data_IF_575228108179
#
_entry.id   IF_575228108179
#
_cell.length_a   1.000
_cell.length_b   1.000
_cell.length_c   1.000
_cell.angle_alpha   90.00
_cell.angle_beta   90.00
_cell.angle_gamma   90.00
#
_symmetry.space_group_name_H-M   'P 1'
#
loop_
_entity.id
_entity.type
_entity.pdbx_description
1 polymer ?
#
# COMPACT_ATOMS: atom_id res chain seq x y z
N UNK A 1 14.23 -7.94 -20.77
CA UNK A 1 13.19 -6.98 -20.30
C UNK A 1 12.44 -7.34 -18.86
N UNK A 2 12.19 -7.28 -18.01
CA UNK A 2 11.63 -7.71 -16.92
C UNK A 2 9.94 -7.18 -16.96
N UNK A 3 8.74 -8.01 -17.09
CA UNK A 3 7.15 -7.19 -17.54
C UNK A 3 6.78 -5.93 -16.92
N UNK A 4 6.58 -5.26 -18.46
CA UNK A 4 6.14 -3.46 -17.67
C UNK A 4 5.13 -4.22 -16.04
N UNK A 5 5.34 -3.66 -15.38
CA UNK A 5 4.70 -3.16 -14.21
C UNK A 5 3.68 -2.29 -14.21
N UNK A 6 3.70 -1.99 -15.18
CA UNK A 6 2.90 -0.84 -15.79
C UNK A 6 2.02 -1.22 -16.76
N UNK A 7 0.39 -0.42 -16.27
CA UNK A 7 -0.91 -1.43 -16.95
C UNK A 7 -1.09 0.05 -17.51
N UNK A 8 -1.57 0.12 -19.09
CA UNK A 8 -1.81 1.66 -19.40
C UNK A 8 -3.50 1.83 -18.76
N UNK A 9 -3.73 2.92 -18.54
CA UNK A 9 -4.67 3.41 -17.72
C UNK A 9 -6.08 3.09 -18.96
N UNK A 10 -6.75 2.38 -17.75
CA UNK A 10 -8.23 1.51 -18.72
C UNK A 10 -9.56 2.42 -17.63
N UNK A 11 -10.38 3.01 -18.35
CA UNK A 11 -11.61 3.99 -17.26
C UNK A 11 -12.56 2.56 -16.88
N UNK A 12 -12.92 2.14 -17.83
CA UNK A 12 -13.35 0.77 -17.77
C UNK A 12 -13.25 0.28 -16.39
N UNK A 13 -11.79 -0.09 -15.88
CA UNK A 13 -11.59 -1.36 -14.75
C UNK A 13 -12.37 -0.19 -13.41
N UNK A 14 -13.05 -1.09 -12.88
CA UNK A 14 -14.17 -0.97 -11.92
C UNK A 14 -13.19 -0.47 -10.31
N UNK A 15 -13.40 0.54 -9.77
CA UNK A 15 -12.67 1.09 -8.83
C UNK A 15 -14.04 1.21 -7.57
N UNK A 16 -14.01 0.31 -6.68
CA UNK A 16 -15.16 -0.57 -5.53
C UNK A 16 -15.05 1.38 -4.36
N UNK A 17 -16.27 1.49 -4.24
CA UNK A 17 -16.10 2.35 -3.16
C UNK A 17 -16.22 1.71 -2.06
N UNK A 18 -16.39 3.17 -1.31
CA UNK A 18 -16.20 2.30 0.33
C UNK A 18 -17.21 1.23 0.88
N UNK A 19 -18.28 1.46 0.90
CA UNK A 19 -19.40 0.43 1.19
C UNK A 19 -19.02 -0.59 0.05
N UNK A 20 -19.18 -0.59 -0.80
CA UNK A 20 -18.33 -1.80 -1.90
C UNK A 20 -16.83 -2.31 -1.12
N UNK A 21 -15.92 -2.18 -0.88
CA UNK A 21 -14.99 -2.24 -0.08
C UNK A 21 -15.74 -2.99 1.23
N UNK A 22 -15.98 -2.36 2.19
CA UNK A 22 -16.81 -2.95 3.30
C UNK A 22 -17.65 -3.91 3.04
N UNK A 23 -18.50 -4.22 2.18
CA UNK A 23 -19.00 -5.65 1.81
C UNK A 23 -17.61 -6.88 1.44
N UNK A 24 -16.86 -6.64 0.99
CA UNK A 24 -15.89 -7.38 0.59
C UNK A 24 -15.31 -7.99 1.72
N UNK A 25 -14.80 -7.03 3.17
CA UNK A 25 -14.75 -7.07 4.18
C UNK A 25 -15.67 -8.46 5.17
N UNK A 26 -16.63 -7.85 4.89
CA UNK A 26 -17.54 -8.66 5.84
C UNK A 26 -17.43 -9.70 5.17
N UNK A 27 -17.42 -10.26 3.17
CA UNK A 27 -17.58 -11.18 2.66
C UNK A 27 -16.12 -12.04 3.39
N UNK A 28 -15.07 -11.63 3.21
CA UNK A 28 -13.80 -11.98 3.83
C UNK A 28 -13.55 -12.71 5.37
N UNK A 29 -14.19 -12.16 6.31
CA UNK A 29 -14.46 -11.78 7.98
C UNK A 29 -13.31 -11.51 8.31
N UNK A 30 -12.83 -10.42 7.80
CA UNK A 30 -11.86 -9.45 7.94
C UNK A 30 -12.15 -9.04 9.59
N UNK A 31 -11.27 -9.36 10.17
CA UNK A 31 -11.28 -8.46 11.66
C UNK A 31 -11.40 -7.16 11.52
N UNK A 32 -12.36 -6.44 13.01
CA UNK A 32 -12.20 -5.09 12.74
C UNK A 32 -10.81 -4.85 13.38
N UNK A 33 -10.27 -4.70 13.71
CA UNK A 33 -8.64 -3.82 14.04
C UNK A 33 -7.81 -3.77 12.70
N UNK A 34 -8.34 -4.64 12.00
CA UNK A 34 -7.20 -4.71 10.45
C UNK A 34 -8.30 -4.02 9.50
N UNK A 35 -9.61 -3.58 9.87
CA UNK A 35 -10.43 -2.96 9.25
C UNK A 35 -10.22 -1.80 9.10
N UNK A 36 -10.20 -0.72 10.83
CA UNK A 36 -9.98 0.62 11.22
C UNK A 36 -8.06 0.19 10.80
N UNK A 37 -7.37 -0.40 10.52
CA UNK A 37 -6.03 0.26 9.95
C UNK A 37 -5.84 0.27 8.22
N UNK A 38 -7.01 -0.91 7.65
CA UNK A 38 -7.30 -0.16 6.05
C UNK A 38 -7.70 1.33 5.87
N UNK A 39 -8.92 1.75 7.10
CA UNK A 39 -8.88 3.05 6.83
C UNK A 39 -8.10 4.17 7.28
N UNK A 40 -7.32 3.88 8.26
CA UNK A 40 -5.98 5.10 8.22
C UNK A 40 -5.48 4.75 6.85
N UNK A 41 -4.88 3.76 6.66
CA UNK A 41 -3.98 3.40 5.24
C UNK A 41 -4.68 4.59 4.06
N UNK A 42 -5.75 3.59 4.19
CA UNK A 42 -6.89 4.81 2.97
C UNK A 42 -6.98 6.20 2.77
N UNK A 43 -6.54 7.00 4.36
CA UNK A 43 -6.61 8.33 4.29
C UNK A 43 -5.61 8.67 3.93
N UNK A 44 -4.50 8.12 4.11
CA UNK A 44 -2.90 8.23 3.81
C UNK A 44 -2.77 8.50 2.39
N UNK A 45 -2.94 7.37 1.82
CA UNK A 45 -2.63 7.09 0.75
C UNK A 45 -3.55 8.31 -0.11
N UNK A 46 -4.88 7.95 -0.19
CA UNK A 46 -5.87 9.37 -0.80
C UNK A 46 -5.73 10.82 -0.46
N UNK A 47 -4.70 11.16 0.62
CA UNK A 47 -4.25 12.54 0.87
C UNK A 47 -2.87 12.69 -0.04
N UNK A 48 -2.41 11.63 -0.15
CA UNK A 48 -1.54 11.77 -1.07
C UNK A 48 -1.41 12.20 -2.57
N UNK A 49 -2.16 11.26 -3.24
CA UNK A 49 -2.60 11.47 -4.44
C UNK A 49 -3.78 12.94 -4.61
N UNK A 50 -5.05 13.46 -3.67
CA UNK A 50 -5.02 14.67 -3.56
C UNK A 50 -4.00 15.56 -3.56
N UNK A 51 -3.15 15.39 -3.27
CA UNK A 51 -2.17 16.85 -3.20
C UNK A 51 -1.09 16.46 -4.38
N UNK A 52 -1.11 15.51 -4.85
CA UNK A 52 -0.23 14.93 -5.99
C UNK A 52 -1.12 15.60 -7.64
N UNK A 53 -2.90 15.44 -7.54
CA UNK A 53 -3.59 15.88 -8.37
C UNK A 53 -3.67 17.73 -8.19
N UNK A 54 -3.51 18.20 -6.75
CA UNK A 54 -3.64 19.58 -6.62
C UNK A 54 -2.08 20.20 -7.52
N UNK A 55 -1.12 19.59 -7.55
CA UNK A 55 -0.30 20.19 -7.88
C UNK A 55 0.49 19.86 -9.24
N UNK A 56 -0.81 18.53 -10.13
CA UNK A 56 -0.28 18.34 -11.67
C UNK A 56 1.07 17.67 -11.54
N UNK A 57 1.69 16.82 -10.39
CA UNK A 57 2.50 16.23 -10.23
C UNK A 57 2.70 14.53 -11.05
N UNK A 58 1.15 14.15 -10.80
CA UNK A 58 1.16 13.18 -11.39
C UNK A 58 1.24 12.71 -12.95
N UNK A 59 2.50 11.70 -13.44
CA UNK A 59 2.60 11.39 -14.25
C UNK A 59 1.50 11.30 -15.93
N UNK A 60 1.60 12.05 -17.23
CA UNK A 60 0.40 11.62 -18.18
C UNK A 60 0.51 9.93 -18.26
N UNK A 61 -1.04 9.96 -18.33
CA UNK A 61 -1.07 8.29 -19.06
C UNK A 61 -1.25 7.44 -17.54
N UNK A 62 -0.98 8.21 -16.37
CA UNK A 62 -1.04 7.30 -15.38
C UNK A 62 -2.21 7.20 -14.78
N UNK A 63 -3.06 6.36 -14.41
CA UNK A 63 -3.93 5.97 -13.48
C UNK A 63 -4.04 5.89 -12.69
N UNK A 64 -4.02 7.38 -11.65
CA UNK A 64 -4.00 7.17 -10.47
C UNK A 64 -4.70 8.42 -10.31
N UNK A 65 -5.45 8.29 -8.79
CA UNK A 65 -6.69 9.37 -8.65
C UNK A 65 -6.96 8.91 -7.28
N UNK A 66 -7.64 9.95 -6.78
CA UNK A 66 -8.15 9.89 -5.06
C UNK A 66 -8.60 8.67 -5.02
N UNK A 67 -10.38 8.25 -5.87
CA UNK A 67 -10.96 6.66 -5.33
C UNK A 67 -9.91 5.86 -5.31
N UNK A 68 -9.71 5.30 -6.58
CA UNK A 68 -8.53 4.19 -6.85
C UNK A 68 -7.26 4.09 -5.47
N UNK A 69 -6.45 5.47 -5.24
CA UNK A 69 -5.35 5.33 -4.04
C UNK A 69 -6.48 5.20 -2.66
N UNK A 70 -7.68 5.33 -2.47
CA UNK A 70 -8.65 4.87 -1.23
C UNK A 70 -9.02 3.57 -1.59
N UNK A 71 -9.27 2.81 -2.43
CA UNK A 71 -9.96 1.63 -2.42
C UNK A 71 -8.68 0.61 -2.35
N UNK A 72 -7.97 0.74 -3.05
CA UNK A 72 -6.08 -0.10 -2.64
C UNK A 72 -5.88 -0.03 -1.50
N UNK A 73 -5.58 1.48 -0.57
CA UNK A 73 -5.49 1.37 0.90
C UNK A 73 -6.35 0.43 2.02
N UNK A 74 -8.12 0.39 1.22
CA UNK A 74 -9.04 -0.38 1.98
C UNK A 74 -8.91 -1.55 1.95
N UNK A 75 -8.36 -2.34 0.56
CA UNK A 75 -8.29 -3.58 0.44
C UNK A 75 -6.81 -4.30 0.55
N UNK A 76 -5.94 -3.40 0.84
CA UNK A 76 -4.60 -3.78 0.69
C UNK A 76 -4.47 -5.44 1.91
N UNK A 77 -5.32 -5.24 2.87
CA UNK A 77 -5.12 -6.15 3.93
C UNK A 77 -6.30 -7.27 3.60
N UNK A 78 -6.87 -7.22 2.68
CA UNK A 78 -7.85 -7.88 2.48
C UNK A 78 -8.05 -9.72 2.98
N UNK A 79 -6.73 -10.06 3.15
CA UNK A 79 -6.54 -11.80 3.38
C UNK A 79 -5.66 -11.63 4.70
N UNK A 80 -5.25 -10.60 5.12
CA UNK A 80 -4.91 -11.15 6.52
C UNK A 80 -5.55 -11.86 7.36
N UNK A 81 -6.63 -11.52 7.42
CA UNK A 81 -7.34 -12.00 8.60
C UNK A 81 -7.37 -13.43 8.46
N UNK A 82 -7.80 -13.98 7.19
CA UNK A 82 -7.84 -15.51 6.97
C UNK A 82 -5.85 -16.07 7.39
N UNK A 83 -5.08 -15.50 6.48
CA UNK A 83 -3.55 -16.07 6.71
C UNK A 83 -2.96 -15.91 8.49
N UNK A 84 -3.90 -15.33 8.96
CA UNK A 84 -3.50 -15.07 10.70
C UNK A 84 -3.96 -16.44 10.80
N UNK A 85 -4.82 -17.10 10.40
CA UNK A 85 -5.81 -18.10 10.63
C UNK A 85 -4.50 -19.59 10.15
N UNK A 86 -4.91 -19.49 9.08
CA UNK A 86 -4.28 -20.29 8.32
C UNK A 86 -3.07 -19.96 7.38
N UNK A 87 -2.35 -19.57 7.79
CA UNK A 87 -0.62 -19.41 7.02
C UNK A 87 -1.09 -18.37 5.83
N UNK A 88 0.52 -18.54 5.24
CA UNK A 88 0.50 -18.00 3.93
C UNK A 88 0.91 -16.74 3.52
N UNK A 89 1.08 -16.40 2.47
CA UNK A 89 1.29 -14.79 2.37
C UNK A 89 -0.23 -13.72 1.66
N UNK A 90 -0.49 -13.12 2.89
CA UNK A 90 -1.55 -12.23 2.87
C UNK A 90 -1.66 -11.34 1.36
N UNK A 91 -0.53 -10.76 1.12
CA UNK A 91 -0.56 -10.06 0.16
C UNK A 91 -0.82 -10.71 -0.97
N UNK A 92 0.12 -11.71 -2.03
CA UNK A 92 -0.34 -12.62 -2.83
C UNK A 92 -2.00 -13.55 -2.47
N UNK A 93 -2.04 -13.71 -1.70
CA UNK A 93 -3.65 -14.40 -1.51
C UNK A 93 -4.92 -12.86 -1.91
N UNK A 94 -4.43 -12.09 -1.03
CA UNK A 94 -5.12 -10.69 -1.15
C UNK A 94 -4.91 -10.18 -2.57
N UNK A 95 -3.76 -9.97 -3.20
CA UNK A 95 -4.00 -10.22 -4.93
C UNK A 95 -4.93 -10.32 -5.78
N UNK A 96 -5.17 -11.52 -5.45
CA UNK A 96 -5.88 -12.67 -6.01
C UNK A 96 -7.47 -13.01 -5.97
N UNK A 97 -7.70 -12.60 -4.75
CA UNK A 97 -8.87 -11.79 -4.04
C UNK A 97 -9.57 -10.92 -4.59
N UNK A 98 -9.06 -9.74 -4.26
CA UNK A 98 -8.94 -8.01 -4.96
C UNK A 98 -9.11 -8.19 -6.77
N UNK A 99 -8.57 -9.21 -7.50
CA UNK A 99 -8.32 -8.92 -9.02
C UNK A 99 -9.70 -10.36 -9.28
N UNK A 100 -9.98 -11.04 -8.82
CA UNK A 100 -11.38 -11.68 -8.98
C UNK A 100 -12.53 -10.96 -8.55
N UNK A 101 -12.83 -10.30 -7.32
CA UNK A 101 -14.08 -9.40 -6.68
C UNK A 101 -14.04 -7.67 -7.90
N UNK A 102 -12.90 -7.60 -8.30
CA UNK A 102 -12.80 -6.20 -8.69
C UNK A 102 -12.39 -6.52 -10.31
N UNK A 103 -11.83 -7.06 -10.65
CA UNK A 103 -11.42 -7.57 -12.43
C UNK A 103 -10.29 -5.90 -12.24
N UNK A 104 -10.22 -5.16 -11.41
CA UNK A 104 -9.07 -4.06 -11.54
C UNK A 104 -7.73 -4.59 -11.32
N UNK A 105 -6.64 -4.76 -12.20
CA UNK A 105 -5.13 -5.44 -12.22
C UNK A 105 -4.73 -4.23 -11.37
N UNK A 106 -4.71 -2.96 -11.22
CA UNK A 106 -4.17 -2.54 -10.27
C UNK A 106 -4.20 -2.25 -9.09
N UNK A 107 -5.37 -2.40 -8.94
CA UNK A 107 -5.60 -2.25 -7.76
C UNK A 107 -5.13 -3.84 -6.83
N UNK A 108 -5.08 -5.32 -7.48
CA UNK A 108 -4.76 -6.20 -7.10
C UNK A 108 -2.75 -6.37 -6.93
N UNK A 109 -2.24 -5.40 -8.14
CA UNK A 109 -1.12 -5.27 -7.88
C UNK A 109 -1.12 -4.10 -7.07
N UNK A 110 -1.33 -3.46 -6.40
CA UNK A 110 -0.92 -2.47 -4.92
C UNK A 110 -1.33 -3.78 -3.80
N UNK A 111 -2.19 -4.62 -3.71
CA UNK A 111 -2.42 -5.13 -2.71
C UNK A 111 -1.23 -6.24 -2.56
N UNK A 112 -0.51 -6.73 -3.80
CA UNK A 112 1.07 -7.98 -4.34
C UNK A 112 2.01 -7.11 -3.63
N UNK A 113 1.93 -6.13 -3.62
CA UNK A 113 3.47 -5.50 -3.40
C UNK A 113 3.69 -4.73 -2.31
N UNK A 114 2.39 -4.36 -1.32
CA UNK A 114 2.62 -3.03 -0.27
C UNK A 114 3.75 -3.89 0.76
N UNK A 115 3.22 -5.48 1.17
CA UNK A 115 4.45 -5.94 2.25
C UNK A 115 6.26 -6.24 1.65
N UNK A 116 6.22 -7.00 0.39
CA UNK A 116 7.80 -6.90 -0.06
C UNK A 116 8.00 -6.35 -1.08
N UNK A 117 8.94 -5.79 -1.39
CA UNK A 117 9.56 -5.27 -2.19
C UNK A 117 10.88 -5.89 -3.09
N UNK A 118 10.29 -6.98 -3.64
CA UNK A 118 10.94 -7.43 -4.66
C UNK A 118 11.84 -7.13 -5.32
N UNK A 119 11.82 -6.00 -5.63
CA UNK A 119 12.39 -4.84 -6.41
C UNK A 119 13.66 -4.07 -5.79
N UNK A 120 14.10 -4.21 -4.57
CA UNK A 120 15.41 -3.63 -3.95
C UNK A 120 16.57 -3.71 -5.04
N UNK A 121 16.16 -4.66 -5.81
CA UNK A 121 17.12 -4.65 -7.10
C UNK A 121 16.89 -3.98 -8.31
N UNK A 122 16.09 -3.50 -8.34
CA UNK A 122 15.79 -2.41 -9.88
C UNK A 122 14.36 -2.54 -10.39
N UNK A 123 13.60 -2.99 -9.87
CA UNK A 123 12.08 -3.22 -10.74
C UNK A 123 11.18 -2.10 -10.63
N UNK A 124 10.90 -1.91 -9.69
CA UNK A 124 10.33 -0.50 -9.41
C UNK A 124 11.94 0.41 -8.16
N UNK A 125 11.93 1.40 -9.01
CA UNK A 125 12.55 2.29 -8.70
C UNK A 125 11.60 3.57 -7.83
N UNK A 126 11.12 2.95 -6.29
CA UNK A 126 10.52 4.01 -6.48
C UNK A 126 10.70 4.94 -5.02
N UNK A 127 11.90 5.38 -5.61
CA UNK A 127 12.35 6.48 -4.62
C UNK A 127 12.44 7.63 -5.83
N UNK A 128 12.82 7.03 -7.33
CA UNK A 128 12.41 8.11 -8.52
C UNK A 128 10.83 8.22 -9.17
N UNK A 129 10.27 7.38 -7.98
CA UNK A 129 8.81 6.97 -9.55
C UNK A 129 8.28 6.91 -7.99
N UNK A 130 7.91 7.93 -7.17
CA UNK A 130 7.13 7.32 -6.35
C UNK A 130 5.02 7.31 -6.26
N UNK A 131 4.98 7.94 -7.28
CA UNK A 131 3.94 8.45 -8.03
C UNK A 131 3.10 7.37 -8.09
N UNK A 132 3.64 6.24 -8.19
CA UNK A 132 2.90 4.62 -8.49
C UNK A 132 1.73 4.35 -6.98
N UNK A 133 0.83 3.70 -7.70
CA UNK A 133 -0.33 2.85 -6.84
C UNK A 133 0.51 2.04 -5.55
N UNK A 134 1.16 0.85 -5.84
CA UNK A 134 1.69 0.00 -5.03
C UNK A 134 2.82 0.77 -4.38
N UNK A 135 3.71 1.75 -4.58
CA UNK A 135 4.91 2.51 -3.63
C UNK A 135 3.88 3.59 -2.34
N UNK A 136 2.62 4.15 -3.24
CA UNK A 136 1.70 5.16 -1.87
C UNK A 136 0.83 3.89 -1.14
N UNK A 137 0.56 3.03 -1.29
CA UNK A 137 -0.31 2.16 -0.56
C UNK A 137 0.99 1.94 0.62
N UNK A 138 2.15 1.34 -0.32
CA UNK A 138 3.29 0.61 0.75
C UNK A 138 3.66 1.45 1.90
N UNK A 139 4.00 2.95 1.62
CA UNK A 139 4.49 4.60 2.19
C UNK A 139 3.39 4.31 3.42
N UNK A 140 1.81 4.04 2.91
CA UNK A 140 0.61 4.29 4.01
C UNK A 140 0.80 3.34 4.73
N UNK A 141 1.08 2.19 4.30
CA UNK A 141 1.12 1.30 5.81
C UNK A 141 1.92 1.50 6.55
N UNK A 142 2.92 2.13 6.05
CA UNK A 142 4.51 2.32 7.22
C UNK A 142 4.24 4.03 8.20
N UNK A 143 2.82 4.33 7.75
CA UNK A 143 2.35 5.68 8.25
C UNK A 143 1.23 5.06 9.16
N UNK A 144 1.14 3.87 9.20
CA UNK A 144 -0.27 3.70 9.78
C UNK A 144 0.18 2.31 11.02
N UNK A 145 -0.23 2.79 12.44
CA UNK A 145 -0.27 1.77 13.30
C UNK A 145 -1.14 1.85 14.32
N UNK A 146 -2.05 0.51 13.70
CA UNK A 146 -3.31 0.19 14.39
C UNK A 146 -4.26 1.02 13.64
N UNK A 147 -4.89 1.88 14.01
CA UNK A 147 -6.08 2.52 13.37
C UNK A 147 -5.40 4.19 13.50
N UNK A 148 -3.89 4.63 13.74
CA UNK A 148 -3.60 5.77 14.26
C UNK A 148 -2.47 5.97 13.06
N UNK A 149 -2.65 7.37 12.17
CA UNK A 149 -1.26 7.63 11.59
C UNK A 149 0.01 7.91 12.46
N UNK A 150 0.99 7.47 12.11
CA UNK A 150 1.98 8.05 13.06
C UNK A 150 3.40 8.20 12.16
N UNK A 151 4.16 8.52 12.81
CA UNK A 151 5.28 8.59 11.91
C UNK A 151 6.31 7.67 11.30
N UNK A 152 6.82 7.70 10.52
CA UNK A 152 7.96 6.39 10.05
C UNK A 152 9.11 5.77 11.23
N UNK A 153 9.42 7.16 12.06
CA UNK A 153 10.17 6.36 13.46
C UNK A 153 9.18 5.92 14.22
N UNK A 154 8.20 6.34 14.91
CA UNK A 154 7.38 5.73 15.23
C UNK A 154 6.91 3.88 15.40
N UNK A 155 6.42 3.97 14.00
CA UNK A 155 5.88 2.91 13.38
C UNK A 155 6.94 1.63 13.25
N UNK A 156 8.41 2.17 12.40
CA UNK A 156 9.80 1.52 13.06
C UNK A 156 10.13 0.98 14.32
N UNK A 157 9.99 2.29 15.35
CA UNK A 157 10.16 1.67 16.68
C UNK A 157 9.58 0.69 17.26
N UNK A 158 7.84 0.46 16.54
CA UNK A 158 6.95 -0.54 17.31
C UNK A 158 7.01 -2.09 16.53
N UNK A 159 7.79 -1.81 15.67
CA UNK A 159 8.30 -2.75 14.66
C UNK A 159 9.70 -3.91 15.23
N UNK A 160 10.37 -3.00 15.29
CA UNK A 160 11.37 -3.24 16.27
C UNK A 160 11.28 -3.63 17.23
N UNK A 161 10.19 -3.31 18.63
CA UNK A 161 9.62 -4.25 19.45
C UNK A 161 8.91 -5.08 19.06
N UNK A 162 8.39 -5.86 18.35
CA UNK A 162 7.15 -6.89 18.44
C UNK A 162 8.21 -7.33 17.08
N UNK A 163 9.14 -7.56 16.25
CA UNK A 163 9.73 -8.36 15.60
C UNK A 163 11.20 -8.53 15.73
N UNK A 164 11.66 -7.74 16.15
CA UNK A 164 13.36 -7.34 16.30
C UNK A 164 13.65 -8.77 17.53
N UNK A 165 13.44 -9.49 17.30
CA UNK A 165 13.90 -10.95 18.29
C UNK A 165 15.10 -11.07 17.15
N UNK A 166 15.31 -11.12 16.91
CA UNK A 166 17.13 -11.50 16.03
C UNK A 166 18.28 -10.44 15.12
N UNK A 167 19.07 -10.31 15.57
CA UNK A 167 20.11 -9.57 14.59
C UNK A 167 19.17 -9.58 13.54
N UNK A 168 19.30 -10.60 12.54
CA UNK A 168 18.46 -10.44 11.09
C UNK A 168 17.40 -9.79 10.89
N UNK A 169 16.57 -10.28 11.70
CA UNK A 169 15.43 -9.43 11.63
C UNK A 169 15.22 -7.74 11.98
N UNK A 170 16.45 -7.26 12.81
CA UNK A 170 16.73 -5.77 13.17
C UNK A 170 17.49 -5.05 12.42
N UNK A 171 18.48 -5.82 11.34
CA UNK A 171 19.41 -5.43 10.17
C UNK A 171 18.19 -5.42 8.75
N UNK A 172 17.29 -5.94 9.38
CA UNK A 172 16.49 -5.96 7.99
C UNK A 172 14.90 -4.96 8.30
N UNK A 173 14.53 -4.75 9.43
CA UNK A 173 13.72 -3.87 9.98
C UNK A 173 14.80 -2.23 9.55
N UNK A 174 16.01 -2.56 9.98
CA UNK A 174 16.64 -1.45 9.78
C UNK A 174 17.12 -0.68 8.44
N UNK A 175 17.09 -1.74 7.35
CA UNK A 175 17.43 -1.18 5.89
C UNK A 175 16.08 -0.88 5.39
N UNK A 176 15.10 -2.07 5.67
CA UNK A 176 14.13 -0.96 5.56
C UNK A 176 13.28 0.58 5.61
N UNK A 177 13.42 0.68 7.38
CA UNK A 177 13.60 1.92 7.73
C UNK A 177 14.47 3.12 6.78
N UNK A 178 15.29 2.62 6.38
CA UNK A 178 16.65 3.60 5.86
C UNK A 178 15.49 3.75 4.35
N UNK A 179 15.54 2.76 3.75
CA UNK A 179 14.57 2.98 2.12
C UNK A 179 13.43 3.51 2.73
N UNK A 180 12.15 2.95 3.40
CA UNK A 180 10.90 3.74 3.65
C UNK A 180 11.25 5.10 3.63
N UNK A 181 12.26 5.70 4.24
CA UNK A 181 13.05 7.26 4.70
C UNK A 181 12.94 7.98 3.43
N UNK A 182 13.51 7.09 2.42
CA UNK A 182 14.13 7.93 1.28
C UNK A 182 12.97 7.73 0.57
N UNK A 183 11.86 7.18 0.67
CA UNK A 183 10.66 7.38 -0.48
C UNK A 183 9.88 7.97 -0.11
N UNK A 184 10.00 8.68 1.63
CA UNK A 184 9.36 9.73 2.15
C UNK A 184 9.53 11.21 1.71
N UNK A 185 10.96 10.62 1.21
CA UNK A 185 11.26 12.12 0.93
C UNK A 185 10.86 12.65 -0.33
N UNK A 186 11.12 11.38 -1.34
CA UNK A 186 10.94 11.42 -2.36
C UNK A 186 9.24 12.03 -2.67
N UNK A 187 7.88 11.18 -2.27
CA UNK A 187 7.19 11.80 -1.97
C UNK A 187 6.94 13.10 -1.81
N UNK A 188 6.99 13.67 -0.29
CA UNK A 188 7.00 14.70 0.11
C UNK A 188 7.78 16.19 -1.19
N UNK A 189 8.73 15.69 -1.38
CA UNK A 189 9.40 16.37 -2.89
C UNK A 189 8.17 16.70 -3.64
N UNK A 190 7.48 15.69 -4.27
CA UNK A 190 6.48 16.08 -4.76
C UNK A 190 5.07 16.63 -4.45
N UNK A 191 4.37 16.36 -3.21
CA UNK A 191 3.67 16.49 -2.30
C UNK A 191 3.12 17.39 -1.03
N UNK A 192 4.79 17.41 -0.75
CA UNK A 192 4.80 18.70 -0.25
C UNK A 192 4.76 17.77 1.55
N UNK A 193 5.19 18.85 2.57
CA UNK A 193 5.21 17.49 3.74
C UNK A 193 3.76 17.09 3.96
N UNK A 194 3.32 15.64 4.23
CA UNK A 194 1.92 14.87 5.30
C UNK A 194 1.74 15.53 6.21
#
# INVERSE_FOLDING_TARGET
MLPALEFPADPSWPVPDESQCAFLWDKYDMMPHIRDHCRAVAGVAAEIVRRAEARGVIPEGRALNVPLARAAGLLHDLAKSYTIRHGGSHAQLGAAWVREETGNPLLAQAVLFHVEWPWSGGVLDDVRDPMRLPVIVAYADKRARHAEVVSIKERFDDLLVRYGITADKVKNIAANYAHVQAVERAIFDRVGIL
#
